data_IF_645949228433
#
_entry.id   IF_645949228433
#
_cell.length_a   1.000
_cell.length_b   1.000
_cell.length_c   1.000
_cell.angle_alpha   90.00
_cell.angle_beta   90.00
_cell.angle_gamma   90.00
#
_symmetry.space_group_name_H-M   'P 1'
#
loop_
_entity.id
_entity.type
_entity.pdbx_description
1 polymer ?
#
# COMPACT_ATOMS: atom_id res chain seq x y z
N UNK A 1 51.73 17.10 8.10
CA UNK A 1 49.92 17.12 8.35
C UNK A 1 48.92 16.53 9.12
N UNK A 2 48.32 16.60 10.69
CA UNK A 2 47.95 15.89 11.32
C UNK A 2 46.20 15.91 10.91
N UNK A 3 46.02 14.90 11.16
CA UNK A 3 43.93 14.55 10.44
C UNK A 3 44.08 14.53 12.09
N UNK A 4 42.68 15.45 12.29
CA UNK A 4 41.60 15.69 13.18
C UNK A 4 40.97 14.67 13.15
N UNK A 5 40.72 14.05 14.33
CA UNK A 5 39.88 13.01 15.01
C UNK A 5 38.58 13.40 15.42
N UNK A 6 37.40 12.92 14.88
CA UNK A 6 35.71 13.39 14.76
C UNK A 6 36.06 12.16 16.02
N UNK A 7 35.40 13.46 16.92
CA UNK A 7 34.75 12.87 18.45
C UNK A 7 33.44 11.97 17.52
N UNK A 8 32.59 11.05 18.23
CA UNK A 8 31.71 10.55 18.08
C UNK A 8 30.61 10.81 18.37
N UNK A 9 29.75 11.31 18.48
CA UNK A 9 28.63 11.50 18.82
C UNK A 9 28.12 11.04 19.99
N UNK A 10 28.08 12.16 21.12
CA UNK A 10 27.87 11.86 22.35
C UNK A 10 26.36 11.55 23.21
N UNK A 11 25.42 11.12 21.85
CA UNK A 11 24.20 11.68 21.93
C UNK A 11 24.39 10.22 22.51
N UNK A 12 23.68 9.63 23.12
CA UNK A 12 23.05 8.14 23.70
C UNK A 12 21.40 8.37 22.88
N UNK A 13 21.30 7.83 21.99
CA UNK A 13 19.55 7.65 21.11
C UNK A 13 18.85 6.79 22.57
N UNK A 14 18.29 7.51 22.90
CA UNK A 14 16.78 7.04 23.89
C UNK A 14 16.43 5.88 23.25
N UNK A 15 16.58 4.70 23.73
CA UNK A 15 16.21 3.32 22.96
C UNK A 15 14.65 3.57 22.81
N UNK A 16 13.82 3.65 21.62
CA UNK A 16 12.26 3.56 21.62
C UNK A 16 11.84 5.05 21.41
N UNK A 17 12.48 6.19 20.59
CA UNK A 17 11.14 7.44 20.14
C UNK A 17 10.42 6.79 19.81
N UNK A 18 9.29 7.02 21.04
CA UNK A 18 7.74 6.94 20.83
C UNK A 18 7.09 8.33 20.20
N UNK A 19 7.78 9.16 19.53
CA UNK A 19 7.14 9.93 19.02
C UNK A 19 6.28 9.21 17.17
N UNK A 20 5.24 9.61 17.06
CA UNK A 20 5.06 9.13 15.85
C UNK A 20 5.56 9.99 14.87
N UNK A 21 6.48 9.53 13.55
CA UNK A 21 7.27 10.47 12.55
C UNK A 21 5.33 10.83 11.66
N UNK A 22 4.73 12.01 11.76
CA UNK A 22 3.81 12.20 10.77
C UNK A 22 4.64 13.18 9.73
N UNK A 23 4.22 12.63 8.78
CA UNK A 23 4.33 13.12 6.96
C UNK A 23 2.99 14.38 7.51
N UNK A 24 3.56 15.34 7.10
CA UNK A 24 2.33 16.38 6.60
C UNK A 24 1.89 16.39 5.55
N UNK A 25 0.79 16.26 5.48
CA UNK A 25 -0.90 16.71 4.18
C UNK A 25 -0.79 15.13 3.91
N UNK A 26 0.01 13.82 4.29
CA UNK A 26 -0.36 12.72 4.51
C UNK A 26 -2.06 11.98 4.68
N UNK A 27 -2.58 11.60 3.53
CA UNK A 27 -3.96 11.09 4.01
C UNK A 27 -3.72 9.82 5.40
N UNK A 28 -2.99 9.34 4.87
CA UNK A 28 -2.69 8.30 6.17
C UNK A 28 -2.42 8.96 7.40
N UNK A 29 -1.66 9.89 7.68
CA UNK A 29 -1.02 10.10 8.88
C UNK A 29 -1.61 10.82 9.97
N UNK A 30 -1.78 9.68 11.62
CA UNK A 30 -2.10 9.71 12.24
C UNK A 30 -3.27 8.61 12.28
N UNK A 31 -3.69 7.30 11.43
CA UNK A 31 -4.46 6.92 11.44
C UNK A 31 -3.63 5.32 11.11
N UNK A 32 -4.91 4.29 12.13
CA UNK A 32 -4.50 3.30 12.11
C UNK A 32 -5.00 2.65 10.64
N UNK A 33 -4.88 1.28 10.53
CA UNK A 33 -5.27 0.23 9.00
C UNK A 33 -6.65 0.29 8.94
N UNK A 34 -7.16 -0.09 10.18
CA UNK A 34 -8.48 -0.32 11.08
C UNK A 34 -9.51 1.23 10.01
N UNK A 35 -8.94 2.45 11.30
CA UNK A 35 -9.11 3.66 10.74
C UNK A 35 -9.45 4.21 9.31
N UNK A 36 -8.48 3.66 8.36
CA UNK A 36 -8.00 4.11 7.10
C UNK A 36 -9.22 3.07 6.20
N UNK A 37 -9.70 2.39 6.64
CA UNK A 37 -10.81 1.14 6.37
C UNK A 37 -10.67 -0.06 6.06
N UNK A 38 -9.01 -0.60 6.49
CA UNK A 38 -8.71 -2.13 5.91
C UNK A 38 -8.84 -3.04 7.63
N UNK A 39 -10.50 -2.44 7.95
CA UNK A 39 -11.16 -3.42 8.94
C UNK A 39 -11.41 -5.05 8.61
N UNK A 40 -12.11 -5.74 9.71
CA UNK A 40 -12.46 -6.81 9.67
C UNK A 40 -14.05 -6.73 8.78
N UNK A 41 -14.45 -5.70 8.17
CA UNK A 41 -15.10 -5.64 6.99
C UNK A 41 -14.62 -5.56 5.63
N UNK A 42 -13.53 -5.26 5.21
CA UNK A 42 -12.62 -5.51 4.61
C UNK A 42 -12.26 -6.65 4.12
N UNK A 43 -11.33 -7.45 5.17
CA UNK A 43 -11.41 -8.57 5.37
C UNK A 43 -12.10 -9.82 4.73
N UNK A 44 -13.77 -9.82 5.06
CA UNK A 44 -14.05 -10.59 4.63
C UNK A 44 -14.81 -9.70 2.92
N UNK A 45 -14.92 -8.90 2.76
CA UNK A 45 -14.96 -8.22 1.24
C UNK A 45 -14.07 -9.15 0.50
N UNK A 46 -12.91 -8.69 1.06
CA UNK A 46 -11.94 -9.18 0.30
C UNK A 46 -11.77 -10.62 -0.17
N UNK A 47 -12.07 -11.16 0.63
CA UNK A 47 -12.01 -12.95 0.84
C UNK A 47 -13.66 -13.21 -0.43
N UNK A 48 -14.54 -12.52 -0.25
CA UNK A 48 -15.27 -12.69 -1.12
C UNK A 48 -14.97 -12.37 -2.76
N UNK A 49 -14.78 -11.06 -2.81
CA UNK A 49 -13.71 -10.38 -3.78
C UNK A 49 -12.72 -11.56 -4.67
N UNK A 50 -11.91 -12.23 -3.89
CA UNK A 50 -11.33 -13.45 -4.52
C UNK A 50 -11.49 -14.75 -5.10
N UNK A 51 -12.78 -15.01 -4.66
CA UNK A 51 -13.42 -15.65 -4.76
C UNK A 51 -14.07 -15.68 -6.19
N UNK A 52 -15.18 -14.81 -6.42
CA UNK A 52 -15.40 -14.33 -7.42
C UNK A 52 -14.28 -14.02 -8.55
N UNK A 53 -13.00 -13.36 -8.22
CA UNK A 53 -12.38 -13.21 -9.20
C UNK A 53 -10.50 -13.79 -8.71
N UNK A 54 -10.59 -14.94 -9.51
CA UNK A 54 -8.96 -15.61 -8.58
C UNK A 54 -8.43 -16.01 -9.53
N UNK A 55 -8.33 -14.98 -10.60
CA UNK A 55 -6.96 -14.61 -11.88
C UNK A 55 -6.52 -13.20 -11.55
N UNK A 56 -4.92 -12.82 -11.52
CA UNK A 56 -4.77 -11.83 -11.61
C UNK A 56 -4.77 -10.96 -12.95
N UNK A 57 -5.79 -9.65 -13.14
CA UNK A 57 -5.88 -8.51 -13.58
C UNK A 57 -4.88 -8.33 -15.08
N UNK A 58 -3.74 -8.46 -14.11
CA UNK A 58 -2.32 -7.93 -15.18
C UNK A 58 -1.66 -8.89 -15.98
N UNK A 59 -1.85 -10.20 -15.23
CA UNK A 59 -1.74 -11.33 -16.11
C UNK A 59 -2.27 -11.54 -17.08
N UNK A 60 -3.72 -11.65 -17.33
CA UNK A 60 -4.77 -11.35 -18.08
C UNK A 60 -4.62 -11.11 -19.32
N UNK A 61 -4.20 -9.63 -18.61
CA UNK A 61 -4.28 -8.62 -20.48
C UNK A 61 -3.00 -9.04 -21.40
N UNK A 62 -2.11 -9.44 -20.29
CA UNK A 62 -0.73 -10.25 -20.97
C UNK A 62 -1.19 -11.23 -21.29
N UNK A 63 -2.22 -12.43 -21.92
CA UNK A 63 -2.14 -13.54 -22.26
C UNK A 63 -1.82 -14.68 -21.01
N UNK A 64 -1.13 -14.02 -19.61
CA UNK A 64 -1.38 -15.54 -18.52
C UNK A 64 -2.12 -15.20 -17.56
N UNK A 65 -2.31 -16.55 -17.31
CA UNK A 65 -2.89 -16.95 -16.00
C UNK A 65 -1.75 -17.31 -14.35
N UNK A 66 -2.16 -16.47 -13.74
CA UNK A 66 -1.63 -16.38 -12.24
C UNK A 66 -2.97 -16.36 -11.28
N UNK A 67 -3.10 -17.14 -10.33
CA UNK A 67 -3.55 -16.64 -9.38
C UNK A 67 -3.76 -15.45 -8.75
N UNK A 68 -4.63 -15.04 -8.44
CA UNK A 68 -4.47 -13.50 -7.76
C UNK A 68 -4.64 -13.83 -5.83
N UNK A 69 -4.12 -13.12 -5.35
CA UNK A 69 -3.85 -13.25 -3.73
C UNK A 69 -4.40 -11.47 -3.46
N UNK A 70 -4.27 -10.49 -4.05
CA UNK A 70 -4.60 -8.81 -3.77
C UNK A 70 -5.48 -8.99 -4.02
N UNK A 71 -6.26 -7.81 -3.58
CA UNK A 71 -7.86 -6.88 -3.69
C UNK A 71 -6.87 -5.44 -3.57
N UNK A 72 -6.69 -4.47 -5.33
CA UNK A 72 -5.98 -3.67 -5.20
C UNK A 72 -7.24 -2.41 -5.12
N UNK A 73 -7.33 -1.09 -5.07
CA UNK A 73 -7.83 -0.55 -5.81
C UNK A 73 -7.44 -0.13 -6.82
N UNK A 74 -7.85 0.24 -8.14
CA UNK A 74 -7.70 0.45 -9.55
C UNK A 74 -6.84 2.29 -9.25
N UNK A 75 -8.50 2.97 -8.98
CA UNK A 75 -7.90 4.56 -7.97
C UNK A 75 -7.53 4.70 -6.70
N UNK A 76 -6.27 5.03 -6.75
CA UNK A 76 -5.93 4.81 -4.97
C UNK A 76 -6.84 6.18 -4.35
N UNK A 77 -7.95 5.49 -3.16
CA UNK A 77 -9.19 6.00 -2.57
C UNK A 77 -8.79 7.02 -1.77
N UNK A 78 -7.38 7.79 -1.43
CA UNK A 78 -6.61 8.89 -0.60
C UNK A 78 -7.75 9.00 0.52
N UNK A 79 -8.50 8.39 1.46
CA UNK A 79 -8.96 8.40 2.44
C UNK A 79 -10.74 8.56 2.03
N UNK A 80 -10.92 8.65 0.65
CA UNK A 80 -12.50 8.86 0.20
C UNK A 80 -13.10 7.18 0.47
N UNK A 81 -14.30 7.00 1.18
CA UNK A 81 -14.68 5.60 1.34
C UNK A 81 -15.29 5.43 0.60
N UNK A 82 -16.25 6.13 -0.29
CA UNK A 82 -16.89 5.65 -1.57
C UNK A 82 -16.56 4.78 -2.47
N UNK A 83 -15.44 5.79 -2.91
CA UNK A 83 -14.05 5.11 -3.90
C UNK A 83 -13.64 3.75 -3.39
N UNK A 84 -12.91 3.52 -1.85
CA UNK A 84 -12.70 2.37 -1.37
C UNK A 84 -13.86 1.59 -1.42
N UNK A 85 -14.92 1.57 -1.55
CA UNK A 85 -16.01 0.40 -1.17
C UNK A 85 -16.51 0.45 -2.87
N UNK A 86 -16.07 1.24 -3.55
CA UNK A 86 -16.65 1.05 -4.94
C UNK A 86 -16.08 -0.39 -5.27
N UNK A 87 -16.73 -1.26 -5.71
CA UNK A 87 -16.35 -2.62 -6.13
C UNK A 87 -15.28 -2.70 -7.69
N UNK A 88 -16.28 -1.36 -8.70
CA UNK A 88 -15.77 -1.39 -9.65
C UNK A 88 -14.30 -1.27 -9.76
N UNK A 89 -13.84 -0.17 -8.82
CA UNK A 89 -12.59 -0.03 -8.33
C UNK A 89 -11.59 -0.78 -7.93
N UNK A 90 -11.60 -2.07 -7.51
CA UNK A 90 -11.85 -2.85 -7.24
C UNK A 90 -10.79 -4.10 -8.63
N UNK A 91 -9.55 -4.42 -8.30
CA UNK A 91 -9.27 -5.26 -8.83
C UNK A 91 -8.47 -6.47 -8.05
N UNK A 92 -8.25 -7.83 -8.87
CA UNK A 92 -7.70 -8.74 -8.51
C UNK A 92 -6.37 -9.12 -9.03
N UNK A 93 -5.35 -8.66 -8.23
CA UNK A 93 -3.62 -9.08 -8.78
C UNK A 93 -3.42 -9.95 -8.06
N UNK A 94 -2.01 -10.89 -8.72
CA UNK A 94 -1.03 -11.65 -8.12
C UNK A 94 0.03 -11.13 -7.51
N UNK A 95 0.95 -11.03 -6.35
CA UNK A 95 1.32 -10.35 -5.59
C UNK A 95 2.59 -9.90 -6.22
N UNK A 96 3.46 -10.53 -7.40
CA UNK A 96 4.35 -9.74 -8.32
C UNK A 96 3.58 -9.10 -8.65
N UNK A 97 3.00 -8.59 -9.58
CA UNK A 97 2.29 -7.66 -10.39
C UNK A 97 1.69 -6.50 -9.58
N UNK A 98 1.02 -6.83 -8.45
CA UNK A 98 0.83 -5.99 -7.39
C UNK A 98 1.95 -5.12 -7.60
N UNK A 99 3.33 -5.83 -6.20
CA UNK A 99 4.64 -5.17 -5.99
C UNK A 99 5.41 -4.76 -6.99
N UNK A 100 5.36 -4.80 -8.30
CA UNK A 100 6.20 -4.10 -9.15
C UNK A 100 5.33 -3.22 -9.83
N UNK A 101 4.65 -3.66 -11.00
CA UNK A 101 3.87 -3.16 -12.64
C UNK A 101 2.69 -1.88 -11.64
N UNK A 102 1.97 -2.14 -10.56
CA UNK A 102 1.06 -1.29 -9.61
C UNK A 102 1.68 0.09 -9.19
N UNK A 103 2.87 -0.80 -8.14
CA UNK A 103 3.65 0.33 -7.56
C UNK A 103 4.23 0.82 -8.30
N UNK A 104 5.12 0.91 -10.09
CA UNK A 104 4.92 1.59 -10.81
C UNK A 104 4.05 2.59 -11.40
N UNK A 105 3.30 2.25 -11.31
CA UNK A 105 1.71 2.60 -12.10
C UNK A 105 1.42 4.03 -11.27
N UNK A 106 1.88 3.26 -10.10
CA UNK A 106 0.88 4.63 -8.76
C UNK A 106 2.24 6.16 -8.58
N UNK A 107 3.66 5.58 -9.16
CA UNK A 107 4.55 6.29 -8.90
C UNK A 107 4.85 6.90 -9.92
N UNK A 108 4.49 6.98 -11.03
CA UNK A 108 4.80 7.47 -12.18
C UNK A 108 3.28 8.46 -12.63
N UNK A 109 2.33 8.12 -11.59
CA UNK A 109 1.08 9.69 -11.63
C UNK A 109 0.35 9.38 -12.51
N UNK A 110 0.47 8.02 -13.36
CA UNK A 110 -0.38 8.02 -14.55
C UNK A 110 -1.41 6.82 -13.80
N UNK A 111 -1.75 6.84 -12.73
CA UNK A 111 -3.14 6.71 -12.05
C UNK A 111 -3.52 7.16 -11.06
N UNK A 112 -3.56 8.11 -10.99
CA UNK A 112 -3.64 9.40 -9.92
C UNK A 112 -5.40 9.43 -9.98
#
# INVERSE_FOLDING_TARGET
MARLKTLGSRIKESAGSRVKVVTPGSWRSGMTSSQRGYDYRWQKAREQYLRDNPLCAYCARQGRTAAASVVDHIVAHRGDKDLFWNQANWQSLCKPCHDSVKQAEEASGLMG
#
